data_IF_424864002788
#
_entry.id   IF_424864002788
#
_cell.length_a   1.000
_cell.length_b   1.000
_cell.length_c   1.000
_cell.angle_alpha   90.00
_cell.angle_beta   90.00
_cell.angle_gamma   90.00
#
_symmetry.space_group_name_H-M   'P 1'
#
loop_
_entity.id
_entity.type
_entity.pdbx_description
1 polymer ?
#
# COMPACT_ATOMS: atom_id res chain seq x y z
N UNK A 1 21.21 -9.32 30.80
CA UNK A 1 20.50 -8.09 30.69
C UNK A 1 20.67 -7.15 29.96
N UNK A 2 20.47 -7.15 28.40
CA UNK A 2 20.25 -5.75 28.04
C UNK A 2 19.49 -5.25 28.22
N UNK A 3 19.86 -3.87 28.75
CA UNK A 3 19.00 -2.55 28.63
C UNK A 3 18.80 -2.22 27.54
N UNK A 4 17.72 -2.59 27.25
CA UNK A 4 16.79 -1.70 25.51
C UNK A 4 16.57 -0.31 25.78
N UNK A 5 17.83 0.32 25.43
CA UNK A 5 17.44 1.57 25.37
C UNK A 5 16.10 1.67 24.64
N UNK A 6 15.45 2.72 24.79
CA UNK A 6 14.31 3.38 24.01
C UNK A 6 14.72 4.08 23.31
N UNK A 7 14.87 3.91 21.87
CA UNK A 7 15.72 4.55 20.84
C UNK A 7 14.69 6.00 20.98
N UNK A 8 15.52 7.24 20.92
CA UNK A 8 14.97 8.22 20.25
C UNK A 8 14.05 8.53 18.84
N UNK A 9 12.57 9.05 19.08
CA UNK A 9 12.21 8.83 17.25
C UNK A 9 13.46 10.13 16.72
N UNK A 10 12.98 9.74 15.12
CA UNK A 10 13.92 10.86 14.16
C UNK A 10 12.97 11.34 13.38
N UNK A 11 12.22 12.33 13.44
CA UNK A 11 11.03 12.92 12.82
C UNK A 11 11.41 13.15 11.23
N UNK A 12 10.41 13.14 10.18
CA UNK A 12 11.20 13.85 9.66
C UNK A 12 10.07 15.52 9.17
N UNK A 13 9.48 15.86 10.08
CA UNK A 13 8.79 16.95 10.26
C UNK A 13 8.46 17.35 12.11
N UNK A 14 8.28 18.59 12.26
CA UNK A 14 7.66 18.51 13.75
C UNK A 14 6.18 17.77 14.05
N UNK A 15 6.43 17.24 15.45
CA UNK A 15 5.13 16.35 15.84
C UNK A 15 4.16 17.49 16.58
N UNK A 16 2.85 17.79 15.85
CA UNK A 16 1.81 18.38 16.45
C UNK A 16 1.02 18.12 17.42
N UNK A 17 0.45 18.60 18.43
CA UNK A 17 -0.91 17.78 19.11
C UNK A 17 -1.95 17.77 18.23
N UNK A 18 -3.00 16.48 18.92
CA UNK A 18 -4.25 16.62 17.82
C UNK A 18 -4.86 18.22 18.11
N UNK A 19 -4.72 18.49 19.35
CA UNK A 19 -5.47 20.07 19.11
C UNK A 19 -5.09 20.96 18.35
N UNK A 20 -3.01 21.32 17.94
CA UNK A 20 -2.73 22.02 17.26
C UNK A 20 -3.10 21.49 15.55
N UNK A 21 -3.19 20.28 15.42
CA UNK A 21 -3.47 20.33 13.87
C UNK A 21 -5.04 20.34 13.55
N UNK A 22 -5.90 20.28 14.94
CA UNK A 22 -7.25 20.57 14.19
C UNK A 22 -7.75 21.73 14.21
N UNK A 23 -6.80 22.78 15.05
CA UNK A 23 -6.81 24.33 15.19
C UNK A 23 -6.39 24.30 13.51
N UNK A 24 -5.38 23.89 12.73
CA UNK A 24 -4.83 24.13 11.66
C UNK A 24 -6.27 23.62 10.59
N UNK A 25 -6.35 22.83 10.86
CA UNK A 25 -8.11 21.96 9.78
C UNK A 25 -8.54 22.89 10.22
N UNK A 26 -9.12 23.26 11.13
CA UNK A 26 -10.14 24.51 11.03
C UNK A 26 -10.15 25.69 10.59
N UNK A 27 -8.91 26.21 10.32
CA UNK A 27 -8.44 27.52 10.14
C UNK A 27 -8.10 27.51 8.72
N UNK A 28 -7.90 26.39 7.67
CA UNK A 28 -7.72 26.22 6.72
C UNK A 28 -5.82 26.00 6.39
N UNK A 29 -5.56 26.09 7.40
CA UNK A 29 -4.01 26.24 7.27
C UNK A 29 -3.45 24.85 6.54
N UNK A 30 -4.44 23.82 6.64
CA UNK A 30 -3.95 22.48 5.63
C UNK A 30 -4.75 22.08 4.14
N UNK A 31 -5.23 23.54 3.61
CA UNK A 31 -6.38 23.30 2.98
C UNK A 31 -5.41 23.01 1.39
N UNK A 32 -4.41 23.49 1.39
CA UNK A 32 -3.04 23.09 -0.11
C UNK A 32 -2.57 21.74 0.51
N UNK A 33 -2.62 21.18 1.25
CA UNK A 33 -2.07 19.56 1.59
C UNK A 33 -3.84 19.00 1.20
N UNK A 34 -4.61 19.22 1.33
CA UNK A 34 -5.92 18.49 1.19
C UNK A 34 -6.60 18.62 -0.19
N UNK A 35 -6.28 19.86 -0.77
CA UNK A 35 -6.02 20.06 -2.16
C UNK A 35 -5.42 19.11 -3.02
N UNK A 36 -4.38 19.50 -2.61
CA UNK A 36 -2.97 17.68 -3.67
C UNK A 36 -3.80 16.63 -3.32
N UNK A 37 -4.47 16.17 -2.63
CA UNK A 37 -4.73 14.68 -2.09
C UNK A 37 -5.78 14.17 -2.79
N UNK A 38 -6.71 15.63 -3.30
CA UNK A 38 -8.13 15.23 -4.46
C UNK A 38 -9.14 16.33 -4.74
N UNK A 39 -7.97 17.20 -5.06
CA UNK A 39 -7.91 18.20 -5.45
C UNK A 39 -9.43 19.11 -4.68
N UNK A 40 -9.84 20.18 -5.54
CA UNK A 40 -10.56 21.69 -4.86
C UNK A 40 -12.21 20.49 -4.29
N UNK A 41 -12.47 19.51 -5.03
CA UNK A 41 -13.95 19.08 -4.71
C UNK A 41 -14.19 18.71 -3.69
N UNK A 42 -15.09 18.96 -2.91
CA UNK A 42 -15.83 18.38 -1.41
C UNK A 42 -14.85 18.51 -0.51
N UNK A 43 -13.65 20.04 -0.19
CA UNK A 43 -12.85 20.60 0.90
C UNK A 43 -13.52 20.38 2.09
N UNK A 44 -14.79 20.80 2.55
CA UNK A 44 -15.60 20.27 3.71
C UNK A 44 -16.02 19.00 4.27
N UNK A 45 -16.63 17.95 3.18
CA UNK A 45 -15.79 16.33 3.65
C UNK A 45 -14.73 16.46 4.12
N UNK A 46 -13.67 16.52 3.56
CA UNK A 46 -12.46 16.61 3.53
C UNK A 46 -11.94 16.97 5.06
N UNK A 47 -12.03 18.65 5.27
CA UNK A 47 -11.80 18.75 6.86
C UNK A 47 -12.22 18.13 7.79
N UNK A 48 -13.97 17.51 7.56
CA UNK A 48 -14.73 17.25 8.50
C UNK A 48 -14.31 15.65 8.38
N UNK A 49 -13.27 15.01 7.86
CA UNK A 49 -13.12 13.79 8.09
C UNK A 49 -11.21 13.62 8.53
N UNK A 50 -10.73 14.95 8.35
CA UNK A 50 -9.33 15.10 8.97
C UNK A 50 -9.42 15.26 10.61
N UNK A 51 -11.01 16.16 10.69
CA UNK A 51 -11.12 16.84 12.19
C UNK A 51 -11.36 15.19 13.10
N UNK A 52 -12.46 14.51 12.60
CA UNK A 52 -12.56 13.52 13.46
C UNK A 52 -11.81 12.35 13.41
N UNK A 53 -11.16 12.49 12.60
CA UNK A 53 -9.68 11.24 12.88
C UNK A 53 -9.06 11.88 13.98
N UNK A 54 -8.81 13.21 14.29
CA UNK A 54 -8.14 13.67 15.00
C UNK A 54 -8.73 13.89 16.44
N UNK A 55 -10.43 13.91 16.78
CA UNK A 55 -10.51 13.82 17.53
C UNK A 55 -11.05 12.47 18.51
N UNK A 56 -10.59 11.20 17.34
CA UNK A 56 -10.09 10.09 17.50
C UNK A 56 -9.25 9.66 18.22
N UNK A 57 -8.33 10.38 17.90
CA UNK A 57 -7.16 10.03 18.08
C UNK A 57 -6.67 10.70 19.50
N UNK A 58 -7.14 11.45 19.34
CA UNK A 58 -7.11 12.49 21.29
C UNK A 58 -7.75 11.41 21.84
N UNK A 59 -9.28 11.25 21.41
CA UNK A 59 -10.09 10.27 22.39
C UNK A 59 -9.28 8.81 22.41
N UNK A 60 -8.76 8.40 22.39
CA UNK A 60 -7.84 7.24 22.33
C UNK A 60 -6.84 6.61 22.84
N UNK A 61 -5.67 8.09 22.58
CA UNK A 61 -4.26 8.11 22.78
C UNK A 61 -4.61 9.39 23.56
N UNK A 62 -4.99 10.23 23.96
CA UNK A 62 -4.77 11.35 24.57
C UNK A 62 -4.41 12.84 23.62
N UNK A 63 -4.69 13.89 24.35
CA UNK A 63 -5.06 14.97 23.34
C UNK A 63 -3.41 15.69 23.46
N UNK A 64 -2.63 15.25 24.67
CA UNK A 64 -1.08 16.09 24.69
C UNK A 64 -0.16 15.31 23.73
N UNK A 65 -0.81 14.29 23.18
CA UNK A 65 0.22 13.52 22.32
C UNK A 65 0.80 14.07 21.22
N UNK A 66 2.23 13.85 21.13
CA UNK A 66 2.53 15.14 19.58
C UNK A 66 2.47 13.95 18.25
N UNK A 67 2.25 13.78 17.55
CA UNK A 67 1.48 13.04 16.42
C UNK A 67 2.08 13.51 15.02
N UNK A 68 2.30 12.81 13.86
CA UNK A 68 1.89 12.91 12.31
C UNK A 68 0.61 12.86 12.61
N UNK A 69 0.24 13.90 10.48
CA UNK A 69 -0.84 13.61 10.17
C UNK A 69 0.02 12.98 8.73
N UNK A 70 -0.96 11.60 8.27
CA UNK A 70 -0.12 11.03 6.81
C UNK A 70 -1.11 10.47 6.23
N UNK A 71 -1.14 10.23 5.08
CA UNK A 71 -2.01 9.63 3.84
C UNK A 71 -1.41 9.54 2.79
N UNK A 72 -2.11 8.24 2.21
CA UNK A 72 -1.76 7.46 1.40
C UNK A 72 -2.61 7.11 0.70
N UNK A 73 -2.65 6.73 -0.53
CA UNK A 73 -3.92 7.19 -1.95
C UNK A 73 -3.95 5.56 -2.63
N UNK A 74 -5.39 5.08 -2.21
CA UNK A 74 -5.23 3.88 -3.01
C UNK A 74 -4.96 3.69 -4.47
N UNK A 75 -5.03 3.10 -5.32
CA UNK A 75 -4.82 2.61 -6.89
C UNK A 75 -5.80 2.61 -7.64
N UNK A 76 -5.17 2.76 -9.40
CA UNK A 76 -6.02 2.17 -10.03
C UNK A 76 -5.40 1.63 -11.42
N UNK A 77 -5.32 0.59 -11.63
CA UNK A 77 -4.33 0.37 -13.38
C UNK A 77 -4.97 0.92 -14.40
N UNK A 78 -4.49 1.66 -14.99
CA UNK A 78 -4.89 2.34 -16.27
C UNK A 78 -4.38 1.73 -17.68
N UNK A 79 -3.66 0.89 -18.31
CA UNK A 79 -2.94 -0.26 -18.72
C UNK A 79 -1.87 -0.87 -18.12
N UNK A 80 -2.38 -2.21 -19.03
CA UNK A 80 -1.28 -3.24 -18.97
C UNK A 80 -1.80 -4.80 -18.19
N UNK A 81 -2.85 -5.07 -17.74
CA UNK A 81 -3.78 -6.12 -17.26
C UNK A 81 -3.05 -6.86 -16.03
N UNK A 82 -2.20 -6.19 -15.39
CA UNK A 82 -2.13 -6.76 -14.07
C UNK A 82 -0.46 -7.43 -14.01
N UNK A 83 -0.05 -7.54 -15.41
CA UNK A 83 1.26 -8.62 -16.07
C UNK A 83 2.58 -8.28 -15.42
N UNK A 84 2.43 -7.49 -13.62
CA UNK A 84 3.50 -7.31 -12.38
C UNK A 84 4.47 -8.45 -12.78
N UNK A 85 3.77 -9.90 -12.11
CA UNK A 85 3.87 -11.50 -12.00
C UNK A 85 4.54 -12.12 -13.04
N UNK A 86 4.46 -11.60 -14.44
CA UNK A 86 4.96 -12.27 -15.44
C UNK A 86 6.07 -11.03 -15.88
N UNK A 87 6.38 -10.05 -15.27
CA UNK A 87 7.56 -8.60 -15.64
C UNK A 87 7.29 -8.50 -16.62
N UNK A 88 5.70 -7.73 -16.81
CA UNK A 88 5.39 -6.81 -17.83
C UNK A 88 5.30 -5.58 -17.49
N UNK A 89 4.26 -4.24 -18.43
CA UNK A 89 4.31 -3.24 -18.00
C UNK A 89 3.16 -2.67 -18.00
N UNK A 90 3.12 -1.65 -17.06
CA UNK A 90 2.00 -1.34 -16.20
C UNK A 90 2.10 0.10 -16.46
N UNK A 91 0.59 0.70 -16.57
CA UNK A 91 0.53 1.94 -16.19
C UNK A 91 -0.52 2.02 -14.90
N UNK A 92 -0.64 2.51 -13.94
CA UNK A 92 -1.16 2.78 -13.11
C UNK A 92 -1.25 4.20 -12.38
N UNK A 93 -2.20 4.42 -11.47
CA UNK A 93 -2.59 5.77 -10.62
C UNK A 93 -2.78 5.44 -9.58
N UNK A 94 -2.47 6.69 -8.58
CA UNK A 94 -3.43 6.93 -7.60
C UNK A 94 -4.40 7.81 -7.54
N UNK A 95 -5.65 7.30 -6.59
CA UNK A 95 -6.84 7.64 -6.72
C UNK A 95 -7.24 8.92 -5.78
N UNK A 96 -8.30 9.20 -5.74
CA UNK A 96 -8.60 10.57 -5.03
C UNK A 96 -8.78 9.71 -3.50
N UNK A 97 -9.34 8.49 -3.26
CA UNK A 97 -9.97 7.72 -2.04
C UNK A 97 -8.62 7.20 -1.63
N UNK A 98 -8.35 7.81 -0.09
CA UNK A 98 -6.96 7.34 0.17
C UNK A 98 -7.62 6.85 1.43
N UNK A 99 -6.21 6.63 2.96
CA UNK A 99 -5.89 6.39 3.84
C UNK A 99 -5.98 7.75 4.45
N UNK A 100 -6.03 7.78 5.37
CA UNK A 100 -5.50 8.80 6.51
C UNK A 100 -5.10 8.37 7.63
N UNK A 101 -4.07 8.70 9.08
CA UNK A 101 -3.43 8.23 9.38
C UNK A 101 -2.91 9.28 10.49
N UNK A 102 -3.31 9.69 11.71
CA UNK A 102 -2.61 10.13 12.88
C UNK A 102 -1.77 9.23 13.59
N UNK A 103 -0.11 9.26 13.74
CA UNK A 103 0.54 8.83 13.93
C UNK A 103 1.23 8.77 15.17
N UNK A 104 1.73 8.80 16.20
CA UNK A 104 2.46 9.02 17.07
C UNK A 104 3.45 8.02 17.92
N UNK A 105 4.74 8.65 18.19
CA UNK A 105 5.62 7.50 18.61
C UNK A 105 5.91 6.46 20.01
N UNK A 106 5.78 5.64 20.37
CA UNK A 106 6.01 4.92 21.90
C UNK A 106 7.33 4.44 22.36
N UNK A 107 7.41 4.27 23.29
CA UNK A 107 8.66 3.92 23.52
C UNK A 107 8.74 2.18 24.31
N UNK A 108 7.69 1.66 23.94
CA UNK A 108 7.97 0.29 24.93
C UNK A 108 7.63 -0.85 23.58
N UNK A 109 7.86 -0.09 22.34
CA UNK A 109 8.27 -1.67 21.08
C UNK A 109 6.82 -1.88 21.02
N UNK A 110 5.67 -1.47 21.13
CA UNK A 110 4.37 -1.79 20.87
C UNK A 110 3.88 -1.20 19.57
N UNK A 111 3.35 -1.37 18.40
CA UNK A 111 2.29 -1.07 18.06
C UNK A 111 0.61 -1.13 18.15
N UNK A 112 0.42 -0.07 17.71
CA UNK A 112 -1.11 0.29 18.87
C UNK A 112 -1.68 0.47 17.31
N UNK A 113 -2.74 -0.39 16.70
CA UNK A 113 -3.43 0.91 15.45
C UNK A 113 -4.83 0.38 15.96
N UNK A 114 -5.23 1.67 15.55
CA UNK A 114 -6.84 1.80 15.47
C UNK A 114 -7.73 1.97 14.47
N UNK A 115 -8.49 1.43 13.29
CA UNK A 115 -8.55 1.60 12.43
C UNK A 115 -10.37 1.61 12.25
N UNK A 116 -10.72 3.28 12.44
CA UNK A 116 -12.00 3.03 12.56
C UNK A 116 -12.64 2.38 11.90
N UNK A 117 -14.06 1.49 11.89
CA UNK A 117 -14.89 0.77 11.60
C UNK A 117 -14.04 -0.53 11.84
N UNK A 118 -12.91 -0.90 11.96
CA UNK A 118 -12.18 -2.28 11.90
C UNK A 118 -11.80 -2.83 13.38
N UNK A 119 -11.40 -2.08 14.04
CA UNK A 119 -11.05 -2.26 15.62
C UNK A 119 -9.11 -1.77 15.86
N UNK A 120 -9.09 -2.26 17.13
CA UNK A 120 -7.49 -2.10 17.28
C UNK A 120 -6.71 -3.37 16.91
N UNK A 121 -5.69 -3.20 16.39
CA UNK A 121 -4.80 -4.30 16.57
C UNK A 121 -3.47 -3.57 17.65
N UNK A 122 -2.74 -4.87 18.09
CA UNK A 122 -1.63 -4.95 19.11
C UNK A 122 -0.76 -5.43 18.63
N UNK A 123 0.36 -5.08 18.29
CA UNK A 123 1.90 -6.05 18.19
C UNK A 123 3.30 -5.20 18.72
N UNK A 124 3.57 -6.67 19.19
CA UNK A 124 4.44 -6.43 20.02
C UNK A 124 6.22 -6.23 18.74
N UNK A 125 6.48 -5.13 18.64
CA UNK A 125 7.24 -4.95 17.48
C UNK A 125 8.96 -5.32 18.50
N UNK A 126 9.23 -5.32 19.84
CA UNK A 126 10.47 -5.97 20.44
C UNK A 126 10.13 -7.00 21.50
N UNK A 127 10.61 -8.12 21.11
CA UNK A 127 11.20 -8.79 19.91
C UNK A 127 9.96 -8.97 18.71
N UNK A 128 10.67 -8.73 17.49
CA UNK A 128 10.19 -8.56 16.03
C UNK A 128 8.96 -10.02 16.14
N UNK A 129 7.79 -10.38 15.76
CA UNK A 129 7.20 -11.51 15.71
C UNK A 129 7.65 -12.05 14.59
N UNK A 130 7.70 -13.69 14.25
CA UNK A 130 8.14 -14.47 13.21
C UNK A 130 6.74 -14.64 11.93
N UNK A 131 7.06 -15.01 10.90
CA UNK A 131 6.03 -14.88 10.33
C UNK A 131 5.28 -16.28 10.61
N UNK A 132 3.92 -16.21 11.12
CA UNK A 132 3.02 -17.53 11.40
C UNK A 132 1.78 -17.39 10.65
N UNK A 133 1.73 -18.93 10.43
CA UNK A 133 0.62 -19.23 9.63
C UNK A 133 -0.92 -18.91 10.03
N UNK A 134 -0.83 -18.91 11.43
CA UNK A 134 -1.61 -19.35 12.25
C UNK A 134 -2.53 -17.05 12.30
N UNK A 135 -1.96 -16.63 12.01
CA UNK A 135 -1.84 -15.00 11.59
C UNK A 135 -2.22 -14.38 10.56
N UNK A 136 -2.29 -15.32 9.47
CA UNK A 136 -2.02 -14.89 7.98
C UNK A 136 -3.68 -14.94 7.73
N UNK A 137 -3.68 -13.46 6.92
CA UNK A 137 -4.72 -13.04 6.90
C UNK A 137 -5.37 -11.56 7.71
N UNK A 138 -4.60 -11.41 8.54
CA UNK A 138 -4.75 -10.64 9.52
C UNK A 138 -3.87 -9.42 9.08
N UNK A 139 -4.45 -8.05 10.09
CA UNK A 139 -4.03 -6.71 9.72
C UNK A 139 -2.57 -6.63 10.52
N UNK A 140 -2.52 -7.57 11.97
CA UNK A 140 -1.76 -7.50 12.85
C UNK A 140 -0.66 -8.68 12.21
N UNK A 141 -0.50 -9.38 11.07
CA UNK A 141 0.27 -9.99 10.68
C UNK A 141 1.44 -8.58 9.46
N UNK A 142 0.31 -7.69 8.94
CA UNK A 142 0.59 -6.58 8.10
C UNK A 142 1.74 -5.62 8.37
N UNK A 143 1.39 -5.46 9.95
CA UNK A 143 2.12 -4.53 10.62
C UNK A 143 3.58 -5.31 11.49
N UNK A 144 3.24 -6.44 11.72
CA UNK A 144 4.58 -6.85 12.04
C UNK A 144 5.66 -7.54 10.69
N UNK A 145 4.79 -8.01 9.77
CA UNK A 145 5.78 -8.02 8.59
C UNK A 145 6.53 -6.68 8.34
N UNK A 146 5.82 -5.40 7.77
CA UNK A 146 6.45 -4.22 7.21
C UNK A 146 7.44 -3.62 8.90
N UNK A 147 7.05 -3.76 9.63
CA UNK A 147 8.12 -3.93 11.04
C UNK A 147 9.93 -4.69 10.41
N UNK A 148 9.56 -5.72 10.37
CA UNK A 148 10.65 -6.64 9.90
C UNK A 148 10.85 -6.48 8.90
N UNK A 149 10.81 -5.93 7.73
CA UNK A 149 11.08 -5.83 6.41
C UNK A 149 11.81 -4.30 6.66
N UNK A 150 11.47 -3.31 7.39
CA UNK A 150 12.27 -2.24 7.70
C UNK A 150 13.41 -2.76 8.22
N UNK A 151 13.29 -3.54 9.60
CA UNK A 151 14.63 -4.15 10.62
C UNK A 151 15.69 -4.74 9.10
N UNK A 152 15.31 -5.53 8.68
CA UNK A 152 15.91 -6.22 7.71
C UNK A 152 16.37 -5.82 6.48
N UNK A 153 16.18 -3.76 6.27
CA UNK A 153 16.63 -3.75 5.47
C UNK A 153 17.45 -2.49 5.87
N UNK A 154 17.88 -2.77 7.38
CA UNK A 154 18.48 -1.78 7.94
C UNK A 154 17.54 -0.43 8.60
N UNK A 155 16.57 -0.32 8.55
CA UNK A 155 16.16 1.32 8.94
C UNK A 155 15.72 1.05 10.81
N UNK A 156 15.52 2.00 10.83
CA UNK A 156 15.35 1.96 12.22
C UNK A 156 13.53 1.78 12.57
N UNK A 157 13.24 0.94 13.59
CA UNK A 157 11.62 0.96 14.12
C UNK A 157 11.37 1.00 15.49
N UNK A 158 10.28 1.51 15.72
CA UNK A 158 10.25 1.56 16.98
C UNK A 158 8.37 1.28 17.21
N UNK A 159 7.81 1.39 18.82
CA UNK A 159 6.10 1.28 18.89
C UNK A 159 5.99 2.79 18.74
N UNK A 160 4.47 2.42 17.80
CA UNK A 160 3.49 3.74 17.82
C UNK A 160 2.28 3.35 18.23
N UNK A 161 1.45 4.69 18.23
CA UNK A 161 0.09 4.83 18.30
C UNK A 161 0.11 5.23 17.13
N UNK A 162 -1.53 4.26 16.69
CA UNK A 162 -2.18 5.00 15.27
C UNK A 162 -3.55 4.98 15.30
N UNK A 163 -4.01 6.13 14.52
CA UNK A 163 -5.52 6.29 14.78
C UNK A 163 -5.70 5.94 12.88
N UNK A 164 -6.50 5.72 12.15
CA UNK A 164 -6.80 5.27 11.13
C UNK A 164 -8.01 5.66 10.20
N UNK A 165 -8.27 6.02 9.33
CA UNK A 165 -9.50 5.90 8.46
C UNK A 165 -9.50 5.73 6.45
N UNK A 166 -10.17 5.20 6.19
CA UNK A 166 -9.79 4.72 4.98
C UNK A 166 -11.21 4.72 4.36
N UNK A 167 -11.03 5.33 2.80
CA UNK A 167 -11.87 5.37 1.98
C UNK A 167 -11.45 4.53 0.96
N UNK A 168 -10.30 3.64 0.83
CA UNK A 168 -9.85 2.45 0.09
C UNK A 168 -10.32 1.43 1.05
N UNK A 169 -11.75 0.75 0.73
CA UNK A 169 -12.29 0.17 1.43
C UNK A 169 -12.33 -1.53 1.01
N UNK A 170 -11.80 -2.32 1.75
CA UNK A 170 -11.78 -3.95 1.49
C UNK A 170 -12.51 -4.54 0.26
N UNK A 171 -11.86 -5.07 -0.38
CA UNK A 171 -12.82 -6.02 -1.80
C UNK A 171 -13.23 -5.08 -2.48
N UNK A 172 -12.44 -3.51 -2.44
CA UNK A 172 -12.77 -2.63 -3.73
C UNK A 172 -12.17 -2.89 -5.02
N UNK A 173 -11.36 -3.84 -5.14
CA UNK A 173 -10.32 -3.41 -6.07
C UNK A 173 -9.53 -2.51 -6.31
N UNK A 174 -9.05 -1.53 -5.23
CA UNK A 174 -8.17 -0.49 -5.18
C UNK A 174 -6.89 -0.80 -4.17
N UNK A 175 -6.82 -1.73 -4.05
CA UNK A 175 -5.78 -2.02 -3.24
C UNK A 175 -5.79 -1.15 -1.72
N UNK A 176 -6.71 -1.95 -0.76
CA UNK A 176 -6.66 -1.69 0.66
C UNK A 176 -5.58 -2.20 1.40
N UNK A 177 -4.98 -3.38 1.20
CA UNK A 177 -4.30 -4.35 1.80
C UNK A 177 -2.56 -3.14 1.23
N UNK A 178 -2.74 -2.86 0.33
CA UNK A 178 -1.33 -2.32 -0.31
C UNK A 178 -1.52 -0.86 0.62
N UNK A 179 -2.50 -0.20 0.37
CA UNK A 179 -2.67 1.26 1.54
C UNK A 179 -2.46 1.23 1.93
N UNK A 180 -2.96 -0.03 3.22
CA UNK A 180 -2.18 -0.10 5.10
C UNK A 180 -0.73 -0.33 4.90
N UNK A 181 -0.27 -1.54 4.54
CA UNK A 181 1.09 -1.66 4.39
C UNK A 181 1.76 -0.45 3.57
N UNK A 182 1.89 0.34 3.63
CA UNK A 182 2.33 1.69 2.59
C UNK A 182 2.28 2.72 3.83
N UNK A 183 1.12 2.89 4.33
CA UNK A 183 0.95 3.36 5.63
C UNK A 183 1.61 3.51 6.68
N UNK A 184 1.92 1.79 7.29
CA UNK A 184 2.79 1.28 8.20
C UNK A 184 4.10 1.55 7.83
N UNK A 185 4.28 2.10 6.84
CA UNK A 185 5.69 2.08 6.38
C UNK A 185 6.03 3.48 6.58
N UNK A 186 4.83 4.16 5.87
CA UNK A 186 5.19 5.68 6.11
C UNK A 186 5.66 6.49 7.37
N UNK A 187 4.65 5.85 7.95
CA UNK A 187 4.56 6.11 9.82
C UNK A 187 5.82 5.46 10.32
N UNK A 188 6.48 4.28 9.97
CA UNK A 188 7.52 3.94 10.65
C UNK A 188 8.89 4.94 9.67
N UNK A 189 8.56 5.08 8.57
CA UNK A 189 9.89 6.06 7.43
C UNK A 189 9.68 7.46 8.70
N UNK A 190 8.41 7.70 8.53
CA UNK A 190 8.13 9.40 9.25
C UNK A 190 8.94 9.84 10.73
N UNK A 191 8.29 8.69 11.40
CA UNK A 191 8.60 8.20 12.83
C UNK A 191 10.00 8.02 13.24
N UNK A 192 10.75 7.48 12.63
CA UNK A 192 12.11 6.63 13.30
C UNK A 192 13.52 6.99 11.94
N UNK A 193 12.63 7.16 11.00
CA UNK A 193 13.94 7.71 9.76
C UNK A 193 14.16 8.69 9.15
N UNK A 194 13.17 9.67 9.45
CA UNK A 194 13.20 11.35 9.71
C UNK A 194 12.18 11.64 7.77
N UNK A 195 11.40 10.62 7.75
CA UNK A 195 10.67 10.62 6.45
C UNK A 195 11.56 10.17 5.46
N UNK A 196 12.43 9.85 5.10
CA UNK A 196 13.79 9.82 4.10
C UNK A 196 13.88 8.67 3.29
N UNK A 197 12.94 7.57 3.43
CA UNK A 197 13.19 5.93 2.81
C UNK A 197 12.49 6.13 1.69
N UNK A 198 12.51 5.77 0.79
CA UNK A 198 11.91 6.26 -0.45
C UNK A 198 10.78 5.05 -0.67
N UNK A 199 9.77 6.20 -1.00
CA UNK A 199 8.63 5.34 -1.68
C UNK A 199 8.78 4.03 -2.64
N UNK A 200 9.54 3.51 -3.18
CA UNK A 200 9.52 2.33 -3.99
C UNK A 200 10.19 1.52 -2.86
N UNK A 201 11.32 1.53 -1.61
CA UNK A 201 11.66 0.75 -0.93
C UNK A 201 10.50 0.35 0.05
N UNK A 202 9.53 1.44 0.41
CA UNK A 202 8.14 0.97 1.27
C UNK A 202 7.25 0.28 0.69
N UNK A 203 7.28 0.24 -0.70
CA UNK A 203 6.09 -0.81 -1.40
C UNK A 203 6.95 -1.80 -1.72
N UNK A 204 8.84 -2.17 -1.60
CA UNK A 204 9.35 -3.54 -1.67
C UNK A 204 8.81 -4.36 -0.30
N UNK A 205 8.98 -3.39 0.74
CA UNK A 205 8.62 -3.57 1.81
C UNK A 205 7.47 -4.15 2.53
N UNK A 206 6.42 -3.31 1.90
CA UNK A 206 5.05 -3.93 1.96
C UNK A 206 4.70 -4.88 1.13
N UNK A 207 5.36 -5.27 -0.21
CA UNK A 207 5.23 -6.31 -0.97
C UNK A 207 5.70 -7.59 0.05
N UNK A 208 7.04 -7.70 0.69
CA UNK A 208 7.38 -8.49 1.37
C UNK A 208 6.55 -9.11 2.95
N UNK A 209 5.85 -7.88 3.30
CA UNK A 209 4.97 -8.25 4.62
C UNK A 209 3.55 -8.79 4.06
N UNK A 210 3.32 -8.97 2.94
CA UNK A 210 1.88 -9.24 1.72
C UNK A 210 2.65 -10.96 1.89
N UNK A 211 3.60 -10.98 1.09
CA UNK A 211 3.82 -12.17 0.88
C UNK A 211 4.11 -13.13 1.69
N UNK A 212 5.30 -12.94 3.21
CA UNK A 212 5.85 -13.21 3.71
C UNK A 212 4.82 -13.02 5.21
N UNK A 213 4.30 -12.57 5.93
CA UNK A 213 3.68 -12.24 6.66
C UNK A 213 1.87 -12.53 6.53
N UNK A 214 1.26 -12.19 5.96
CA UNK A 214 -0.29 -11.83 5.59
C UNK A 214 -0.38 -13.25 4.42
N UNK A 215 0.77 -14.03 3.84
CA UNK A 215 0.59 -15.60 3.48
C UNK A 215 -0.13 -15.34 1.78
N UNK A 216 -0.53 -13.65 1.29
CA UNK A 216 -1.03 -13.95 -0.06
C UNK A 216 0.16 -13.24 -1.08
N UNK A 217 0.20 -14.54 -2.17
CA UNK A 217 1.34 -13.97 -3.08
C UNK A 217 0.65 -12.81 -3.68
N UNK A 218 1.61 -11.77 -4.00
CA UNK A 218 1.36 -11.27 -4.86
C UNK A 218 2.30 -10.13 -5.75
N UNK A 219 1.96 -9.41 -6.48
CA UNK A 219 3.24 -8.60 -7.76
C UNK A 219 3.60 -7.28 -6.65
N UNK A 220 4.33 -6.28 -7.49
CA UNK A 220 4.69 -5.23 -6.48
C UNK A 220 3.91 -3.43 -7.08
N UNK A 221 3.20 -4.49 -8.30
CA UNK A 221 2.49 -2.96 -8.77
C UNK A 221 1.59 -2.30 -7.74
N UNK A 222 0.73 -2.82 -7.27
CA UNK A 222 0.05 -1.90 -6.03
C UNK A 222 0.62 -1.35 -5.04
N UNK A 223 1.55 -1.74 -4.52
CA UNK A 223 2.52 -1.37 -3.28
C UNK A 223 3.29 0.21 -4.02
N UNK A 224 3.48 -0.03 -5.56
CA UNK A 224 4.43 1.20 -5.73
C UNK A 224 3.65 2.24 -6.53
N UNK A 225 1.97 1.79 -7.02
CA UNK A 225 1.09 3.02 -7.48
C UNK A 225 0.41 3.78 -6.23
N UNK A 226 0.15 3.05 -5.02
CA UNK A 226 0.15 3.68 -3.54
C UNK A 226 1.00 4.44 -2.68
N UNK A 227 2.21 4.19 -2.77
CA UNK A 227 3.86 4.70 -2.40
C UNK A 227 3.85 5.66 -3.12
N UNK A 228 4.06 5.69 -4.41
CA UNK A 228 4.33 6.74 -5.43
C UNK A 228 3.82 7.52 -5.53
N UNK A 229 2.27 7.53 -5.87
CA UNK A 229 1.15 8.68 -6.36
C UNK A 229 1.33 8.70 -7.62
N UNK A 230 0.54 9.31 -7.91
CA UNK A 230 0.46 10.22 -9.44
C UNK A 230 0.05 9.08 -10.20
N UNK A 231 0.28 9.34 -11.57
CA UNK A 231 0.74 8.16 -12.84
C UNK A 231 1.76 7.83 -12.86
N UNK A 232 1.57 6.66 -12.91
CA UNK A 232 3.20 6.05 -13.37
C UNK A 232 3.05 4.92 -14.37
N UNK A 233 3.91 4.80 -15.07
CA UNK A 233 4.31 3.85 -15.72
C UNK A 233 5.81 3.06 -15.54
N UNK A 234 5.05 1.79 -15.45
CA UNK A 234 6.47 0.76 -14.43
C UNK A 234 6.44 -0.65 -15.20
N UNK A 235 7.93 -0.34 -15.27
CA UNK A 235 8.51 -1.65 -16.16
C UNK A 235 9.41 -2.47 -15.47
N UNK A 236 8.07 -4.00 -15.41
CA UNK A 236 9.32 -5.09 -14.26
C UNK A 236 10.18 -6.02 -14.94
N UNK A 237 10.97 -5.43 -16.04
CA UNK A 237 12.16 -6.77 -16.85
C UNK A 237 12.73 -7.07 -15.46
N UNK A 238 13.18 -5.98 -14.71
CA UNK A 238 14.20 -6.46 -13.18
C UNK A 238 12.69 -6.44 -11.88
N UNK A 239 12.35 -7.26 -11.72
CA UNK A 239 11.78 -7.33 -10.38
C UNK A 239 12.14 -6.90 -9.01
N UNK A 240 13.95 -6.91 -8.66
CA UNK A 240 14.36 -6.48 -7.76
C UNK A 240 14.44 -5.09 -8.08
N UNK A 241 14.47 -4.48 -9.12
CA UNK A 241 14.93 -3.23 -9.46
C UNK A 241 13.86 -2.64 -11.00
N UNK A 242 12.36 -2.32 -10.68
CA UNK A 242 11.78 -1.79 -11.42
C UNK A 242 12.04 -0.56 -11.80
N UNK A 243 11.74 -0.24 -13.24
CA UNK A 243 12.02 1.04 -13.69
C UNK A 243 10.16 1.90 -13.78
N UNK A 244 10.78 2.86 -12.80
CA UNK A 244 9.06 3.76 -12.87
C UNK A 244 9.20 4.64 -12.86
N UNK A 245 8.64 5.34 -14.08
CA UNK A 245 8.26 6.60 -14.85
C UNK A 245 7.32 7.37 -14.74
N UNK A 246 7.28 8.65 -13.58
CA UNK A 246 6.10 9.17 -13.73
C UNK A 246 5.72 10.07 -15.26
N UNK A 247 4.56 9.78 -15.37
CA UNK A 247 4.09 9.96 -16.51
C UNK A 247 2.94 11.38 -16.27
N UNK A 248 3.19 12.54 -16.84
CA UNK A 248 3.00 13.55 -16.36
C UNK A 248 1.98 13.84 -17.32
N UNK A 249 1.08 13.52 -16.94
CA UNK A 249 -0.82 13.41 -17.37
C UNK A 249 -1.67 14.22 -16.62
N UNK A 250 -1.84 15.40 -17.09
CA UNK A 250 -3.25 15.92 -16.31
C UNK A 250 -4.55 15.42 -16.56
N UNK A 251 -5.36 14.47 -16.34
CA UNK A 251 -6.46 14.28 -16.99
C UNK A 251 -7.56 15.23 -16.95
N UNK A 252 -7.75 15.76 -16.47
CA UNK A 252 -8.73 17.13 -15.57
C UNK A 252 -8.11 17.78 -16.84
N UNK A 253 -7.27 18.56 -16.81
CA UNK A 253 -6.74 19.15 -17.84
C UNK A 253 -7.13 19.36 -19.46
N UNK A 254 -6.56 17.84 -19.42
CA UNK A 254 -6.93 16.80 -20.94
C UNK A 254 -8.66 16.75 -21.13
N UNK A 255 -9.29 16.90 -19.99
CA UNK A 255 -10.54 17.16 -20.16
C UNK A 255 -11.48 15.74 -19.74
N UNK A 256 -10.54 14.98 -19.20
CA UNK A 256 -10.84 13.45 -18.81
C UNK A 256 -11.30 13.40 -17.18
N UNK A 257 -12.12 12.36 -16.67
CA UNK A 257 -12.00 12.22 -15.52
C UNK A 257 -12.08 10.43 -15.54
N UNK A 258 -11.28 9.89 -14.17
CA UNK A 258 -11.25 8.52 -13.95
C UNK A 258 -12.84 8.55 -12.89
N UNK A 259 -13.17 7.65 -13.56
CA UNK A 259 -14.46 7.00 -12.74
C UNK A 259 -14.59 5.69 -12.44
N UNK A 260 -14.87 5.53 -10.56
CA UNK A 260 -14.94 4.02 -10.01
C UNK A 260 -15.80 3.84 -10.01
N UNK A 261 -16.75 2.63 -10.42
CA UNK A 261 -17.72 2.22 -10.56
C UNK A 261 -18.29 1.06 -9.73
N UNK A 262 -18.44 1.05 -7.51
CA UNK A 262 -18.96 -0.25 -7.51
C UNK A 262 -19.67 -1.11 -7.55
N UNK A 263 -19.33 -2.00 -8.28
CA UNK A 263 -20.63 -2.86 -8.71
C UNK A 263 -20.93 -3.82 -7.98
N UNK A 264 -20.49 -3.81 -6.17
CA UNK A 264 -20.94 -4.52 -5.23
C UNK A 264 -20.79 -5.71 -5.26
N UNK A 265 -19.62 -6.35 -6.09
CA UNK A 265 -18.65 -7.29 -5.57
C UNK A 265 -18.03 -7.41 -4.30
N UNK A 266 -17.64 -8.26 -4.49
CA UNK A 266 -16.91 -8.87 -3.00
C UNK A 266 -15.45 -9.47 -3.47
N UNK A 267 -14.11 -9.16 -3.69
CA UNK A 267 -13.33 -10.07 -4.65
C UNK A 267 -13.09 -10.86 -2.88
N UNK A 268 -12.93 -10.86 -2.06
CA UNK A 268 -12.17 -11.90 -1.10
C UNK A 268 -12.55 -13.24 -1.31
N UNK A 269 -13.39 -13.97 -1.93
CA UNK A 269 -14.28 -15.32 -2.41
C UNK A 269 -13.26 -15.45 -3.70
N UNK A 270 -12.94 -14.65 -4.01
CA UNK A 270 -11.75 -14.48 -5.78
C UNK A 270 -10.09 -15.08 -5.32
N UNK A 271 -9.81 -15.66 -4.34
CA UNK A 271 -8.84 -15.86 -3.93
C UNK A 271 -7.77 -16.88 -4.42
N UNK A 272 -8.73 -18.07 -5.18
CA UNK A 272 -8.48 -19.09 -6.05
C UNK A 272 -8.15 -18.69 -7.33
N UNK A 273 -8.62 -17.79 -8.22
CA UNK A 273 -8.93 -17.46 -9.06
C UNK A 273 -8.43 -16.47 -9.33
N UNK A 274 -7.60 -15.61 -8.52
CA UNK A 274 -6.22 -14.87 -8.66
C UNK A 274 -5.22 -15.57 -8.92
N UNK A 275 -5.15 -16.93 -7.72
CA UNK A 275 -3.95 -17.02 -7.25
C UNK A 275 -3.72 -18.33 -9.24
N UNK A 276 -4.71 -18.55 -10.05
CA UNK A 276 -4.88 -19.04 -11.18
C UNK A 276 -4.13 -18.35 -11.94
N UNK A 277 -4.31 -17.10 -12.42
CA UNK A 277 -3.94 -16.40 -13.07
C UNK A 277 -2.37 -16.28 -13.44
N UNK A 278 -1.59 -16.05 -12.30
CA UNK A 278 -0.12 -15.89 -12.63
C UNK A 278 0.49 -17.35 -13.07
N UNK A 279 -0.41 -18.74 -12.65
CA UNK A 279 0.17 -20.40 -12.68
C UNK A 279 -0.38 -20.28 -14.09
N UNK A 280 -1.29 -20.23 -14.53
CA UNK A 280 -1.65 -20.17 -16.10
C UNK A 280 -0.69 -19.86 -17.18
N UNK A 281 -0.59 -18.36 -16.73
CA UNK A 281 0.47 -17.33 -17.37
C UNK A 281 2.11 -18.49 -17.58
N UNK A 282 2.58 -18.39 -16.38
CA UNK A 282 3.82 -19.31 -16.34
C UNK A 282 3.73 -20.74 -16.59
N UNK A 283 3.09 -21.25 -16.77
CA UNK A 283 2.21 -22.54 -17.63
C UNK A 283 2.36 -22.68 -19.58
N UNK A 284 2.10 -20.89 -19.65
CA UNK A 284 2.39 -21.27 -20.99
C UNK A 284 3.58 -20.34 -21.65
N UNK A 285 3.92 -19.67 -20.31
CA UNK A 285 5.95 -19.59 -20.62
C UNK A 285 6.57 -20.93 -20.49
N UNK A 286 6.77 -21.46 -20.09
CA UNK A 286 7.15 -22.35 -19.38
C UNK A 286 7.13 -23.70 -20.79
N UNK A 287 5.71 -23.62 -21.90
CA UNK A 287 5.69 -24.39 -23.42
C UNK A 287 6.71 -23.88 -24.16
N UNK A 288 7.22 -22.67 -23.65
CA UNK A 288 8.44 -21.92 -24.58
C UNK A 288 10.05 -22.58 -24.13
N UNK A 289 10.03 -22.81 -22.99
CA UNK A 289 11.28 -22.81 -22.41
C UNK A 289 11.49 -21.55 -21.47
N UNK A 290 10.57 -20.86 -20.90
CA UNK A 290 11.10 -19.54 -20.56
C UNK A 290 10.02 -19.65 -19.15
N UNK A 291 10.59 -18.88 -18.17
CA UNK A 291 9.90 -18.54 -16.62
C UNK A 291 8.67 -17.53 -16.35
N UNK A 292 8.77 -17.13 -17.55
CA UNK A 292 7.62 -15.73 -17.86
C UNK A 292 7.37 -15.59 -18.98
N UNK A 293 6.24 -14.84 -19.53
CA UNK A 293 6.03 -14.59 -20.90
C UNK A 293 6.33 -13.44 -21.85
N UNK A 294 7.79 -12.11 -20.28
CA UNK A 294 7.77 -11.12 -21.38
C UNK A 294 9.55 -11.92 -22.15
N UNK A 295 9.36 -13.01 -21.50
CA UNK A 295 10.95 -13.70 -22.01
C UNK A 295 10.30 -14.56 -23.32
N UNK A 296 9.54 -15.01 -23.54
CA UNK A 296 8.70 -15.17 -25.12
C UNK A 296 8.94 -14.69 -26.29
N UNK A 297 8.72 -14.91 -27.23
CA UNK A 297 8.13 -14.09 -29.13
C UNK A 297 7.12 -13.83 -29.01
N UNK A 298 6.60 -13.27 -29.41
CA UNK A 298 4.78 -12.57 -29.69
C UNK A 298 4.71 -13.70 -30.98
N UNK A 299 5.44 -13.61 -31.73
CA UNK A 299 5.01 -14.52 -32.60
C UNK A 299 5.06 -16.02 -32.39
N UNK A 300 6.26 -16.18 -31.90
CA UNK A 300 6.37 -17.78 -31.28
C UNK A 300 5.06 -17.90 -30.52
N UNK A 301 4.27 -17.79 -29.85
CA UNK A 301 3.01 -17.11 -29.00
C UNK A 301 1.75 -17.52 -30.17
N UNK A 302 1.86 -16.49 -31.30
CA UNK A 302 0.69 -16.73 -31.87
C UNK A 302 0.20 -18.06 -33.03
N UNK A 303 1.77 -18.22 -33.21
CA UNK A 303 1.69 -19.76 -33.54
C UNK A 303 1.62 -20.51 -33.29
N UNK A 304 1.71 -20.62 -31.78
CA UNK A 304 1.28 -21.95 -30.95
C UNK A 304 -0.06 -22.25 -30.60
N UNK A 305 -0.69 -21.04 -30.64
CA UNK A 305 -2.39 -20.65 -30.13
C UNK A 305 -3.11 -22.26 -29.91
N UNK A 306 -2.69 -22.87 -31.69
CA UNK A 306 -4.08 -23.72 -31.36
C UNK A 306 -2.98 -24.88 -30.84
N UNK A 307 -1.83 -25.54 -30.42
CA UNK A 307 -1.17 -26.73 -29.72
C UNK A 307 -1.03 -26.32 -28.38
N UNK A 308 -1.06 -25.04 -28.02
CA UNK A 308 -1.50 -24.67 -26.62
C UNK A 308 -2.90 -24.53 -25.78
N UNK A 309 -3.75 -24.32 -26.78
CA UNK A 309 -5.23 -24.41 -26.22
C UNK A 309 -5.40 -25.76 -26.44
N UNK A 310 -5.20 -26.77 -27.00
CA UNK A 310 -5.08 -28.44 -26.87
C UNK A 310 -4.33 -28.94 -25.38
N UNK A 311 -3.17 -28.22 -25.04
CA UNK A 311 -2.75 -28.68 -24.11
C UNK A 311 -2.81 -27.74 -22.54
N UNK A 312 -3.00 -26.75 -22.57
CA UNK A 312 -3.86 -25.86 -21.17
C UNK A 312 -4.59 -25.36 -21.33
N UNK A 313 -5.88 -25.25 -22.48
CA UNK A 313 -7.00 -24.92 -22.11
C UNK A 313 -6.98 -23.66 -22.35
N UNK A 314 -8.14 -23.33 -23.30
CA UNK A 314 -8.55 -22.00 -23.85
C UNK A 314 -8.23 -20.90 -22.72
N UNK A 315 -8.96 -21.11 -21.09
CA UNK A 315 -8.70 -20.21 -19.96
C UNK A 315 -7.15 -19.54 -20.26
N UNK A 316 -6.29 -20.47 -20.20
CA UNK A 316 -5.04 -20.21 -19.62
C UNK A 316 -3.92 -19.45 -21.13
N UNK A 317 -4.87 -19.65 -22.47
CA UNK A 317 -3.89 -18.84 -23.63
C UNK A 317 -4.76 -17.80 -23.45
N UNK A 318 -6.48 -17.47 -23.19
CA UNK A 318 -7.14 -15.94 -23.29
C UNK A 318 -6.27 -14.86 -22.38
N UNK A 319 -5.60 -15.30 -21.61
CA UNK A 319 -4.88 -14.71 -20.21
C UNK A 319 -3.61 -14.02 -20.53
#
# INVERSE_FOLDING_TARGET
MNQTTAKTPRTGAPLLTAGEMLHAVQNGELDTMLEMLGGERDMAGRRARCADLLKSFAETFGTERRAALLTVAGRSELSGNHTDHNRGCVIACSVSLDMLCVAAPRTDGIACVHSLGFGTDTVTLSPLPEPDRENYGTSAALIAGVAAGFSRAGYEIGGFDACMVSDVLPGSGLSSSAAFEDMIGTVLSHLYNGGTVDNVTVARIAQYAENVYFGKPCGLMDQVACAVGGIVAIDFADPDAPCITPVPLDMTAAGYHLCIVNTGGNHADLTDDYASVPAEMKAVAAAFGKPVLRETNEADVINALPTLRERLGDRAVLR
#
